data_IF_910594526243
#
_entry.id   IF_910594526243
#
_cell.length_a   1.000
_cell.length_b   1.000
_cell.length_c   1.000
_cell.angle_alpha   90.00
_cell.angle_beta   90.00
_cell.angle_gamma   90.00
#
_symmetry.space_group_name_H-M   'P 1'
#
loop_
_entity.id
_entity.type
_entity.pdbx_description
1 polymer ?
#
# COMPACT_ATOMS: atom_id res chain seq x y z
N UNK A 1 1.61 -19.49 3.59
CA UNK A 1 1.69 -19.88 2.49
C UNK A 1 2.80 -19.75 1.57
N UNK A 2 3.31 -20.76 1.10
CA UNK A 2 4.64 -21.09 0.37
C UNK A 2 4.76 -19.50 -0.67
N UNK A 3 6.01 -19.22 -0.44
CA UNK A 3 6.68 -18.05 -1.60
C UNK A 3 6.28 -18.51 -2.90
N UNK A 4 6.53 -19.69 -3.54
CA UNK A 4 6.28 -19.51 -4.51
C UNK A 4 4.68 -20.02 -4.96
N UNK A 5 3.85 -20.43 -4.29
CA UNK A 5 2.15 -20.38 -4.20
C UNK A 5 1.99 -19.04 -4.57
N UNK A 6 2.58 -17.50 -3.33
CA UNK A 6 1.85 -16.62 -3.51
C UNK A 6 2.06 -15.95 -4.52
N UNK A 7 3.67 -16.45 -5.31
CA UNK A 7 3.81 -15.46 -6.60
C UNK A 7 2.61 -15.50 -7.59
N UNK A 8 2.92 -17.33 -7.87
CA UNK A 8 2.39 -17.67 -8.86
C UNK A 8 0.34 -16.89 -9.17
N UNK A 9 -0.09 -17.20 -7.68
CA UNK A 9 -1.77 -17.46 -7.07
C UNK A 9 -1.81 -15.91 -7.02
N UNK A 10 -1.41 -14.32 -6.65
CA UNK A 10 -1.19 -13.55 -6.55
C UNK A 10 -2.64 -12.98 -7.57
N UNK A 11 -3.82 -12.51 -6.55
CA UNK A 11 -4.56 -11.66 -7.71
C UNK A 11 -5.04 -10.29 -6.81
N UNK A 12 -5.12 -9.17 -8.12
CA UNK A 12 -5.54 -8.24 -7.35
C UNK A 12 -7.23 -8.02 -7.11
N UNK A 13 -7.47 -7.41 -5.54
CA UNK A 13 -9.09 -7.78 -5.58
C UNK A 13 -9.74 -5.89 -5.33
N UNK A 14 -10.73 -5.64 -6.08
CA UNK A 14 -11.08 -4.53 -6.66
C UNK A 14 -12.36 -3.97 -5.45
N UNK A 15 -13.08 -4.68 -4.83
CA UNK A 15 -13.73 -4.63 -3.73
C UNK A 15 -13.55 -5.12 -2.49
N UNK A 16 -12.62 -3.96 -1.49
CA UNK A 16 -12.12 -3.73 -0.04
C UNK A 16 -13.57 -3.43 0.80
N UNK A 17 -13.28 -4.02 1.94
CA UNK A 17 -13.95 -3.45 2.78
C UNK A 17 -13.42 -3.12 4.24
N UNK A 18 -13.98 -2.62 5.11
CA UNK A 18 -12.78 -2.25 6.66
C UNK A 18 -13.24 -3.89 7.23
N UNK A 19 -12.44 -3.97 8.26
CA UNK A 19 -11.54 -3.43 8.54
C UNK A 19 -9.92 -2.91 7.58
N UNK A 20 -9.38 -2.22 7.40
CA UNK A 20 -8.14 -1.76 6.96
C UNK A 20 -6.78 -2.55 7.80
N UNK A 21 -5.87 -3.11 7.05
CA UNK A 21 -4.61 -3.52 7.74
C UNK A 21 -4.31 -2.66 8.60
N UNK A 22 -3.62 -2.59 9.57
CA UNK A 22 -3.11 -1.80 10.80
C UNK A 22 -2.19 -2.31 12.08
N UNK A 23 -1.33 -1.69 12.23
CA UNK A 23 -0.67 -2.25 13.78
C UNK A 23 0.56 -3.25 13.12
N UNK A 24 0.97 -4.18 13.47
CA UNK A 24 2.23 -5.27 12.91
C UNK A 24 1.80 -5.70 11.02
N UNK A 25 0.86 -5.59 10.86
CA UNK A 25 0.07 -6.21 9.49
C UNK A 25 0.45 -5.07 9.38
N UNK A 26 -0.06 -3.68 8.88
CA UNK A 26 0.24 -2.40 8.28
C UNK A 26 2.27 -2.50 8.13
N UNK A 27 2.93 -2.19 8.99
CA UNK A 27 4.07 -2.40 8.91
C UNK A 27 5.52 -3.12 8.36
N UNK A 28 4.43 -4.45 8.28
CA UNK A 28 5.02 -5.89 7.93
C UNK A 28 5.02 -5.68 5.81
N UNK A 29 3.77 -4.37 5.66
CA UNK A 29 3.31 -4.06 4.39
C UNK A 29 4.33 -3.21 3.94
N UNK A 30 4.73 -1.89 4.58
CA UNK A 30 5.70 -1.36 4.60
C UNK A 30 6.87 -1.50 4.45
N UNK A 31 7.35 -2.30 5.29
CA UNK A 31 8.61 -3.35 5.00
C UNK A 31 8.89 -3.80 3.81
N UNK A 32 8.35 -4.48 3.89
CA UNK A 32 8.08 -5.13 2.16
C UNK A 32 8.53 -4.45 1.49
N UNK A 33 7.90 -3.32 1.05
CA UNK A 33 8.03 -2.43 0.28
C UNK A 33 9.05 -1.27 0.03
N UNK A 34 9.43 -1.54 1.39
CA UNK A 34 11.62 -1.35 1.61
C UNK A 34 12.29 -1.85 0.87
N UNK A 35 12.29 -3.21 0.32
CA UNK A 35 12.96 -4.37 -0.07
C UNK A 35 12.77 -4.44 -1.62
N UNK A 36 11.90 -3.54 -2.15
CA UNK A 36 12.37 -3.40 -3.90
C UNK A 36 13.44 -3.30 -4.00
N UNK A 37 13.77 -3.43 -5.35
CA UNK A 37 15.70 -3.19 -5.63
C UNK A 37 15.62 -2.03 -6.25
N UNK A 38 16.65 -0.93 -5.54
CA UNK A 38 16.96 0.50 -5.96
C UNK A 38 18.32 0.63 -5.98
N UNK A 39 18.47 1.03 -7.23
CA UNK A 39 20.02 1.12 -7.99
C UNK A 39 20.34 2.36 -7.08
N UNK A 40 21.43 2.18 -6.46
CA UNK A 40 22.35 3.48 -5.46
C UNK A 40 21.63 3.54 -4.32
N UNK A 41 20.73 2.45 -4.53
CA UNK A 41 20.45 3.09 -2.39
C UNK A 41 19.55 4.19 -2.34
N UNK A 42 18.75 4.79 -2.89
CA UNK A 42 18.93 6.12 -3.06
C UNK A 42 17.66 6.71 -2.84
N UNK A 43 16.37 5.37 -2.02
CA UNK A 43 15.59 5.53 -1.58
C UNK A 43 14.72 6.45 -2.25
N UNK A 44 14.12 6.61 -3.18
CA UNK A 44 13.85 7.64 -4.05
C UNK A 44 12.25 7.66 -4.16
N UNK A 45 11.60 7.15 -2.61
CA UNK A 45 10.22 6.42 -3.00
C UNK A 45 9.94 7.43 -1.30
N UNK A 46 8.42 7.85 -1.34
CA UNK A 46 7.99 7.83 0.32
C UNK A 46 6.48 7.26 -0.01
N UNK A 47 6.15 6.40 1.09
CA UNK A 47 4.63 5.97 1.31
C UNK A 47 4.10 7.02 1.58
N UNK A 48 2.72 7.20 1.20
CA UNK A 48 1.87 8.31 2.13
C UNK A 48 0.75 7.35 2.55
N UNK A 49 -0.04 7.65 3.60
CA UNK A 49 -0.87 6.44 4.27
C UNK A 49 -1.80 7.28 4.82
N UNK A 50 -2.87 7.40 3.39
CA UNK A 50 -4.27 7.93 3.28
C UNK A 50 -5.44 6.87 4.59
N UNK A 51 -5.89 7.23 5.39
CA UNK A 51 -6.50 6.43 6.05
C UNK A 51 -7.72 7.80 7.30
N UNK A 52 -8.70 7.09 7.19
CA UNK A 52 -9.81 7.75 8.03
C UNK A 52 -10.09 9.22 6.96
N UNK A 53 -10.22 10.38 8.02
CA UNK A 53 -10.30 11.94 7.46
C UNK A 53 -9.16 12.19 6.47
N UNK A 54 -7.97 10.74 6.11
CA UNK A 54 -6.62 11.62 5.27
C UNK A 54 -7.66 11.07 4.17
N UNK A 55 -8.71 9.74 3.80
CA UNK A 55 -9.24 9.39 2.82
C UNK A 55 -10.32 10.36 2.16
N UNK A 56 -11.08 10.99 3.13
CA UNK A 56 -12.08 12.36 2.79
C UNK A 56 -11.02 13.53 2.12
N UNK A 57 -10.29 13.71 2.37
CA UNK A 57 -9.63 14.75 2.24
C UNK A 57 -8.52 14.52 0.92
N UNK A 58 -8.21 13.80 0.43
CA UNK A 58 -7.63 12.52 -0.74
C UNK A 58 -8.91 12.53 -1.83
N UNK A 59 -10.49 12.30 -1.49
CA UNK A 59 -11.67 12.52 -2.66
C UNK A 59 -11.61 13.56 -2.66
N UNK A 60 -11.42 15.07 -1.69
CA UNK A 60 -12.15 16.02 -1.98
C UNK A 60 -10.83 16.57 -3.33
N UNK A 61 -9.81 16.27 -2.80
CA UNK A 61 -9.00 16.87 -3.72
C UNK A 61 -9.22 15.92 -5.26
N UNK A 62 -9.12 15.00 -5.37
CA UNK A 62 -9.35 14.47 -6.78
C UNK A 62 -10.41 15.05 -7.45
N UNK A 63 -11.52 15.13 -6.76
CA UNK A 63 -12.84 15.94 -7.38
C UNK A 63 -12.69 17.00 -7.69
N UNK A 64 -11.71 18.19 -6.92
CA UNK A 64 -11.33 19.47 -7.66
C UNK A 64 -10.52 19.64 -9.02
N UNK A 65 -9.59 18.67 -9.03
CA UNK A 65 -8.46 18.30 -9.69
C UNK A 65 -9.37 17.92 -11.39
N UNK A 66 -10.55 16.80 -11.73
CA UNK A 66 -10.99 16.74 -12.69
C UNK A 66 -11.99 17.48 -13.00
#
# INVERSE_FOLDING_TARGET
MDALDLLLNRRSASRLAAPAPSGEALQNIINAGLRAPDHGALQPWRFVIAENDGLVRFSELLRAAA
#
